data_IF_329879934933
#
_entry.id   IF_329879934933
#
_cell.length_a   1.000
_cell.length_b   1.000
_cell.length_c   1.000
_cell.angle_alpha   90.00
_cell.angle_beta   90.00
_cell.angle_gamma   90.00
#
_symmetry.space_group_name_H-M   'P 1'
#
loop_
_entity.id
_entity.type
_entity.pdbx_description
1 polymer ?
#
# COMPACT_ATOMS: atom_id res chain seq x y z
N UNK A 1 -8.13 18.17 2.85
CA UNK A 1 -7.42 18.57 4.38
C UNK A 1 -7.31 20.14 3.86
N UNK A 2 -7.82 20.64 3.29
CA UNK A 2 -7.34 22.33 3.00
C UNK A 2 -8.37 23.26 3.22
N UNK A 3 -9.51 22.98 4.15
CA UNK A 3 -10.58 24.35 4.63
C UNK A 3 -10.08 24.61 5.89
N UNK A 4 -9.41 24.31 6.93
CA UNK A 4 -8.90 24.97 8.19
C UNK A 4 -7.85 26.02 7.70
N UNK A 5 -6.97 25.70 6.78
CA UNK A 5 -5.38 26.62 7.37
C UNK A 5 -5.81 28.71 6.54
N UNK A 6 -6.75 27.83 5.62
CA UNK A 6 -7.27 29.18 5.21
C UNK A 6 -8.20 30.55 6.08
N UNK A 7 -8.65 29.09 6.91
CA UNK A 7 -9.62 30.58 7.40
C UNK A 7 -8.89 30.77 8.58
N UNK A 8 -8.15 30.32 9.33
CA UNK A 8 -6.83 30.68 10.05
C UNK A 8 -6.16 31.85 9.79
N UNK A 9 -5.71 31.79 8.59
CA UNK A 9 -4.53 32.70 7.65
C UNK A 9 -5.50 34.09 7.49
N UNK A 10 -6.77 34.35 6.94
CA UNK A 10 -8.15 34.88 6.91
C UNK A 10 -8.06 35.61 8.28
N UNK A 11 -8.51 34.60 9.38
CA UNK A 11 -8.74 35.51 10.55
C UNK A 11 -7.51 36.00 11.46
N UNK A 12 -6.25 35.33 10.75
CA UNK A 12 -5.44 36.47 11.52
C UNK A 12 -4.78 37.88 10.53
N UNK A 13 -5.17 37.71 9.22
CA UNK A 13 -5.24 39.28 8.61
C UNK A 13 -6.01 40.30 9.32
N UNK A 14 -7.29 39.72 9.28
CA UNK A 14 -8.45 40.12 9.61
C UNK A 14 -7.74 41.14 11.12
N UNK A 15 -7.42 40.32 11.84
CA UNK A 15 -7.02 40.87 13.39
C UNK A 15 -5.99 41.82 13.40
N UNK A 16 -5.13 41.62 12.19
CA UNK A 16 -3.57 42.54 12.01
C UNK A 16 -4.62 43.87 11.08
N UNK A 17 -5.42 43.96 10.57
CA UNK A 17 -6.33 44.91 9.69
C UNK A 17 -7.15 45.74 10.75
N UNK A 18 -7.91 44.82 11.96
CA UNK A 18 -8.29 45.83 13.13
C UNK A 18 -7.43 46.62 13.98
N UNK A 19 -6.08 45.92 13.99
CA UNK A 19 -4.97 46.87 14.74
C UNK A 19 -4.66 48.23 13.85
N UNK A 20 -4.54 48.32 12.87
CA UNK A 20 -4.12 48.97 12.05
C UNK A 20 -5.46 49.93 11.95
N UNK A 21 -6.58 49.51 11.82
CA UNK A 21 -8.07 50.57 11.71
C UNK A 21 -7.75 51.19 13.05
N UNK A 22 -7.01 52.43 13.35
CA UNK A 22 -7.50 53.20 14.13
C UNK A 22 -8.69 53.84 14.09
N UNK A 23 -9.62 53.32 13.33
CA UNK A 23 -10.76 54.23 13.48
C UNK A 23 -11.48 54.48 15.30
N UNK A 24 -11.35 54.39 15.77
CA UNK A 24 -11.71 54.12 17.38
C UNK A 24 -10.75 55.41 18.13
N UNK A 25 -9.99 56.03 17.95
CA UNK A 25 -9.71 57.44 18.87
C UNK A 25 -11.14 58.46 18.50
N UNK A 26 -11.80 58.10 19.07
CA UNK A 26 -12.94 58.33 19.70
C UNK A 26 -12.48 60.13 20.37
N UNK A 27 -12.22 61.10 19.82
CA UNK A 27 -11.99 62.56 20.54
C UNK A 27 -12.79 62.83 21.11
N UNK A 28 -14.42 62.52 21.48
CA UNK A 28 -15.06 62.71 22.04
C UNK A 28 -15.01 62.21 24.10
N UNK A 29 -13.70 61.33 23.81
CA UNK A 29 -13.72 60.06 25.29
C UNK A 29 -12.68 61.03 25.95
N UNK A 30 -12.18 62.73 25.52
CA UNK A 30 -11.45 63.34 26.23
C UNK A 30 -12.11 64.23 26.77
N UNK A 31 -13.19 63.94 27.75
CA UNK A 31 -14.04 64.91 28.48
C UNK A 31 -13.37 64.60 30.02
N UNK A 32 -12.75 65.85 30.53
CA UNK A 32 -12.09 66.19 32.16
C UNK A 32 -13.16 65.84 32.77
N UNK A 33 -13.08 64.52 33.50
CA UNK A 33 -14.00 64.37 35.30
C UNK A 33 -14.13 65.51 35.94
N UNK A 34 -15.32 66.42 35.51
CA UNK A 34 -15.31 67.69 36.86
C UNK A 34 -15.42 66.72 37.86
N UNK A 35 -14.63 67.11 39.16
CA UNK A 35 -14.21 66.66 40.72
C UNK A 35 -15.90 67.24 41.47
N UNK A 36 -16.26 66.30 41.77
CA UNK A 36 -17.54 66.64 42.69
C UNK A 36 -16.79 66.61 44.47
N UNK A 37 -17.08 67.42 45.08
CA UNK A 37 -16.92 67.56 46.33
C UNK A 37 -18.16 67.97 47.58
N UNK A 38 -18.35 67.28 48.50
CA UNK A 38 -19.52 67.04 49.51
C UNK A 38 -19.10 67.93 50.69
N UNK A 39 -20.21 69.29 50.90
CA UNK A 39 -20.00 69.70 52.01
C UNK A 39 -21.14 69.87 52.53
N UNK A 40 -21.36 69.34 53.43
CA UNK A 40 -22.70 69.02 54.43
C UNK A 40 -23.66 68.22 53.86
N UNK A 41 -24.95 68.79 53.62
CA UNK A 41 -26.19 67.93 53.12
C UNK A 41 -26.41 68.50 51.76
N UNK A 42 -25.30 68.90 50.86
CA UNK A 42 -25.50 69.53 49.55
C UNK A 42 -24.22 68.73 48.61
N UNK A 43 -24.53 68.55 47.53
CA UNK A 43 -23.60 67.77 46.35
C UNK A 43 -23.28 69.15 44.99
N UNK A 44 -22.13 69.75 45.24
CA UNK A 44 -21.78 70.80 44.45
C UNK A 44 -21.02 70.14 43.25
N UNK A 45 -21.21 70.87 41.88
CA UNK A 45 -20.80 70.45 40.72
C UNK A 45 -19.78 71.50 40.55
N UNK A 46 -18.54 71.23 40.45
CA UNK A 46 -17.48 72.50 40.37
C UNK A 46 -17.51 72.86 38.70
N UNK A 47 -17.85 73.80 38.29
CA UNK A 47 -17.94 74.49 36.64
C UNK A 47 -16.47 75.09 36.85
N UNK A 48 -15.96 74.60 35.66
CA UNK A 48 -14.51 75.98 35.78
C UNK A 48 -14.80 76.94 34.74
N UNK A 49 -14.42 78.15 36.11
CA UNK A 49 -14.30 79.40 35.99
C UNK A 49 -13.42 80.08 35.40
N UNK A 50 -12.31 79.73 35.49
CA UNK A 50 -10.90 80.03 34.52
C UNK A 50 -10.51 79.62 33.53
N UNK A 51 -10.30 79.33 32.13
CA UNK A 51 -9.51 78.82 31.48
C UNK A 51 -7.98 79.41 31.56
N UNK A 52 -7.22 78.44 31.86
CA UNK A 52 -5.84 78.85 32.54
C UNK A 52 -5.60 78.01 31.15
N UNK A 53 -5.10 79.14 30.11
CA UNK A 53 -4.26 78.57 28.86
C UNK A 53 -3.10 78.10 29.16
N UNK A 54 -2.69 76.83 29.14
CA UNK A 54 -1.35 75.95 29.63
C UNK A 54 -0.73 76.74 27.77
N UNK A 55 0.56 76.39 28.46
CA UNK A 55 1.54 77.60 27.00
C UNK A 55 1.58 76.27 26.16
N UNK A 56 1.10 76.29 24.68
CA UNK A 56 1.27 75.16 24.06
C UNK A 56 2.16 74.35 23.64
N UNK A 57 3.39 74.44 24.72
CA UNK A 57 4.84 73.44 24.66
C UNK A 57 4.59 72.57 25.41
N UNK A 58 3.81 72.76 26.89
CA UNK A 58 3.33 71.35 27.55
C UNK A 58 2.46 70.51 26.97
N UNK A 59 1.53 71.30 26.08
CA UNK A 59 0.34 69.88 25.62
C UNK A 59 1.34 69.36 24.40
N UNK A 60 1.75 70.04 23.75
CA UNK A 60 2.80 69.27 22.66
C UNK A 60 3.72 68.16 23.10
N UNK A 61 4.09 68.38 24.30
CA UNK A 61 4.86 67.88 24.94
C UNK A 61 4.17 66.74 25.30
N UNK A 62 2.98 66.86 26.16
CA UNK A 62 2.20 65.38 26.82
C UNK A 62 1.69 65.03 25.76
N UNK A 63 1.36 65.72 24.23
CA UNK A 63 0.50 65.00 23.03
C UNK A 63 1.81 64.27 22.34
N UNK A 64 2.57 64.57 22.33
CA UNK A 64 4.29 63.84 21.81
C UNK A 64 4.55 62.59 23.02
N UNK A 65 4.57 62.71 24.23
CA UNK A 65 4.42 61.22 24.97
C UNK A 65 3.62 60.46 24.53
N UNK A 66 2.45 61.03 24.88
CA UNK A 66 1.20 59.52 24.52
C UNK A 66 1.04 59.68 22.78
N UNK A 67 1.49 60.07 22.11
CA UNK A 67 1.92 59.82 20.86
C UNK A 67 2.74 58.16 20.77
N UNK A 68 4.36 58.80 21.12
CA UNK A 68 5.21 57.90 21.11
C UNK A 68 5.14 56.55 22.04
N UNK A 69 4.35 56.86 23.09
CA UNK A 69 3.84 55.75 24.07
C UNK A 69 3.22 54.90 23.11
N UNK A 70 1.50 55.25 22.39
CA UNK A 70 0.99 54.21 21.63
C UNK A 70 1.63 53.89 20.46
N UNK A 71 2.96 55.01 20.00
CA UNK A 71 3.47 53.75 18.55
C UNK A 71 4.91 52.66 18.89
N UNK A 72 5.12 52.93 20.56
CA UNK A 72 5.87 51.88 21.17
C UNK A 72 4.38 50.49 21.33
N UNK A 73 3.81 50.71 21.65
CA UNK A 73 2.72 49.61 21.86
C UNK A 73 2.36 49.02 20.89
N UNK A 74 1.83 49.34 19.54
CA UNK A 74 2.29 48.99 18.04
C UNK A 74 3.29 48.03 17.41
N UNK A 75 4.11 48.56 18.44
CA UNK A 75 5.61 47.94 17.55
C UNK A 75 5.38 46.64 18.51
N UNK A 76 5.39 47.22 19.40
CA UNK A 76 5.63 45.53 20.62
C UNK A 76 3.96 44.56 20.15
N UNK A 77 3.03 44.81 19.51
CA UNK A 77 2.32 44.23 19.20
C UNK A 77 2.12 43.48 18.23
N UNK A 78 3.38 44.54 16.81
CA UNK A 78 3.26 44.05 15.84
C UNK A 78 4.75 43.16 15.96
N UNK A 79 5.25 43.32 16.83
CA UNK A 79 6.90 42.09 16.76
C UNK A 79 6.30 40.77 17.50
N UNK A 80 5.27 40.79 18.60
CA UNK A 80 4.68 39.47 18.88
C UNK A 80 3.81 39.08 17.63
N UNK A 81 2.70 39.50 17.23
CA UNK A 81 2.14 38.81 15.95
C UNK A 81 3.02 38.42 15.00
N UNK A 82 4.36 38.94 14.16
CA UNK A 82 4.80 39.10 13.64
C UNK A 82 5.93 37.32 13.94
N UNK A 83 6.46 37.32 15.63
CA UNK A 83 7.03 36.11 15.81
C UNK A 83 6.09 35.38 15.95
N UNK A 84 4.37 34.91 16.30
CA UNK A 84 3.50 34.36 16.16
C UNK A 84 3.68 33.25 14.82
N UNK A 85 3.78 34.47 13.49
CA UNK A 85 4.03 34.01 12.10
C UNK A 85 4.80 33.62 11.62
N UNK A 86 6.09 33.97 12.60
CA UNK A 86 7.46 33.13 11.81
C UNK A 86 7.42 31.56 12.64
N UNK A 87 6.68 31.63 13.76
CA UNK A 87 6.53 30.25 14.70
C UNK A 87 6.04 29.44 13.85
N UNK A 88 4.67 29.97 13.24
CA UNK A 88 3.95 28.88 12.23
C UNK A 88 4.40 28.90 11.65
N UNK A 89 5.22 29.66 10.51
CA UNK A 89 5.33 28.99 8.67
C UNK A 89 6.66 27.97 9.35
N UNK A 90 7.39 27.91 10.58
CA UNK A 90 8.53 27.24 10.87
C UNK A 90 8.11 25.67 11.48
N UNK A 91 6.97 26.05 12.21
CA UNK A 91 6.34 24.53 12.69
C UNK A 91 5.87 23.64 11.34
N UNK A 92 5.16 24.74 10.49
CA UNK A 92 4.33 23.95 8.99
C UNK A 92 5.32 23.54 7.86
N UNK A 93 6.41 24.22 8.16
CA UNK A 93 7.84 23.86 7.35
C UNK A 93 8.10 22.28 8.03
N UNK A 94 8.37 22.19 9.41
CA UNK A 94 8.95 20.75 9.56
C UNK A 94 7.76 19.65 9.79
N UNK A 95 6.12 20.03 9.68
CA UNK A 95 5.17 19.33 9.27
C UNK A 95 5.53 18.68 7.84
N UNK A 96 5.45 19.45 6.90
CA UNK A 96 6.09 18.85 5.63
C UNK A 96 7.05 18.35 5.25
N UNK A 97 8.60 18.49 6.21
CA UNK A 97 9.46 17.75 5.77
C UNK A 97 9.26 16.11 6.60
N UNK A 98 8.27 16.26 7.70
CA UNK A 98 7.95 15.06 7.96
C UNK A 98 6.64 14.21 7.07
N UNK A 99 6.25 14.67 6.64
CA UNK A 99 5.15 14.24 5.79
C UNK A 99 5.92 13.65 4.67
N UNK A 100 6.73 14.67 3.72
CA UNK A 100 7.38 14.46 2.43
C UNK A 100 8.37 13.00 2.88
N UNK A 101 9.22 13.20 4.07
CA UNK A 101 9.88 11.95 4.76
C UNK A 101 8.85 10.72 4.62
N UNK A 102 8.00 10.73 5.43
CA UNK A 102 7.02 9.66 5.30
C UNK A 102 6.60 9.15 4.27
N UNK A 103 6.08 10.48 3.07
CA UNK A 103 5.98 9.62 1.67
C UNK A 103 6.53 9.38 1.05
N UNK A 104 8.32 9.57 1.59
CA UNK A 104 9.17 8.77 0.37
C UNK A 104 9.50 7.72 0.98
N UNK A 105 9.26 7.22 2.46
CA UNK A 105 9.33 5.64 2.81
C UNK A 105 8.40 4.82 2.47
N UNK A 106 7.15 5.65 2.46
CA UNK A 106 5.90 4.76 1.75
C UNK A 106 6.22 4.31 0.32
N UNK A 107 6.35 5.37 -0.58
CA UNK A 107 6.70 5.22 -1.86
C UNK A 107 8.34 4.22 -2.00
N UNK A 108 9.18 3.92 -1.61
CA UNK A 108 10.23 2.93 -1.02
C UNK A 108 10.00 1.71 -0.58
N UNK A 109 9.00 2.09 0.70
CA UNK A 109 7.81 0.34 0.59
C UNK A 109 7.10 0.11 -0.27
N UNK A 110 6.44 0.81 -1.28
CA UNK A 110 5.73 0.40 -1.82
C UNK A 110 6.29 -0.14 -3.66
N UNK A 111 6.45 -1.39 -3.10
CA UNK A 111 7.20 -2.30 -4.42
C UNK A 111 6.11 -2.00 -5.49
N UNK A 112 6.37 -0.97 -6.77
CA UNK A 112 5.62 -1.07 -7.76
C UNK A 112 5.74 -2.58 -8.39
N UNK A 113 4.05 -2.77 -8.44
CA UNK A 113 4.13 -4.13 -9.24
C UNK A 113 4.57 -4.15 -10.63
N UNK A 114 5.32 -4.79 -10.45
CA UNK A 114 5.85 -5.38 -11.92
C UNK A 114 5.07 -5.88 -13.10
N UNK A 115 5.61 -5.06 -14.26
CA UNK A 115 4.54 -4.90 -15.70
C UNK A 115 4.37 -6.22 -16.25
N UNK A 116 3.07 -7.12 -16.06
CA UNK A 116 2.62 -8.08 -16.53
C UNK A 116 1.75 -8.18 -17.85
N UNK A 117 2.69 -8.55 -19.22
CA UNK A 117 2.24 -8.97 -20.14
C UNK A 117 0.63 -9.15 -20.45
N UNK A 118 0.37 -8.93 -21.32
CA UNK A 118 -0.75 -9.79 -22.05
C UNK A 118 -0.85 -11.16 -22.00
N UNK A 119 0.47 -11.24 -22.70
CA UNK A 119 0.83 -12.80 -23.02
C UNK A 119 1.04 -13.52 -21.61
N UNK A 120 1.35 -12.76 -20.40
CA UNK A 120 1.54 -13.72 -19.23
C UNK A 120 0.45 -13.95 -18.44
N UNK A 121 -0.45 -13.02 -18.96
CA UNK A 121 -1.87 -13.15 -18.13
C UNK A 121 -2.51 -14.60 -19.46
N UNK A 122 -1.87 -14.24 -20.63
CA UNK A 122 -3.36 -15.44 -21.63
C UNK A 122 -2.57 -17.29 -21.03
N UNK A 123 -1.21 -16.62 -20.61
CA UNK A 123 -0.03 -17.58 -19.77
C UNK A 123 -1.01 -17.87 -18.81
N UNK A 124 -1.52 -17.29 -18.23
CA UNK A 124 -2.40 -17.84 -16.63
C UNK A 124 -1.62 -17.48 -15.36
N UNK A 125 -0.93 -16.35 -15.75
CA UNK A 125 -0.05 -15.89 -14.70
C UNK A 125 -0.73 -14.31 -13.98
N UNK A 126 -0.76 -14.46 -12.96
CA UNK A 126 -1.51 -13.34 -12.04
C UNK A 126 -1.07 -13.17 -10.86
N UNK A 127 -0.96 -11.63 -10.85
CA UNK A 127 -0.02 -11.23 -9.56
C UNK A 127 -0.97 -10.39 -8.13
N UNK A 128 -1.00 -10.64 -7.04
CA UNK A 128 -1.77 -9.96 -6.18
C UNK A 128 -0.66 -9.23 -5.63
N UNK A 129 -1.19 -8.23 -4.70
CA UNK A 129 -0.08 -7.63 -4.05
C UNK A 129 -0.81 -7.66 -2.75
N UNK A 130 0.07 -8.55 -1.90
CA UNK A 130 -0.68 -8.73 -0.49
C UNK A 130 -0.47 -7.64 0.30
N UNK A 131 -1.82 -7.19 1.06
CA UNK A 131 -1.93 -6.10 2.07
C UNK A 131 -2.07 -7.11 3.21
N UNK A 132 -1.15 -7.20 3.95
CA UNK A 132 -1.21 -7.60 5.55
C UNK A 132 -0.15 -6.94 5.93
N UNK A 133 -0.72 -6.77 7.04
CA UNK A 133 0.00 -5.83 8.20
C UNK A 133 1.34 -6.83 9.04
N UNK A 134 1.27 -7.85 8.71
CA UNK A 134 2.36 -8.86 9.37
C UNK A 134 3.09 -9.31 8.47
N UNK A 135 3.09 -8.98 7.13
CA UNK A 135 4.38 -9.48 6.03
C UNK A 135 4.89 -8.48 5.65
N UNK A 136 4.52 -7.36 5.92
CA UNK A 136 5.33 -6.09 5.51
C UNK A 136 4.44 -6.13 3.88
N UNK A 137 5.09 -4.23 3.72
CA UNK A 137 4.29 -4.04 2.68
C UNK A 137 5.35 -4.40 1.03
N UNK A 138 6.01 -5.64 1.29
CA UNK A 138 7.00 -5.68 -0.01
C UNK A 138 6.64 -7.30 -0.54
N UNK A 139 5.95 -7.98 -0.12
CA UNK A 139 5.26 -9.68 -0.40
C UNK A 139 4.11 -9.77 -1.44
N UNK A 140 5.40 -10.05 -2.87
CA UNK A 140 4.48 -10.17 -4.14
C UNK A 140 3.91 -11.56 -3.97
N UNK A 141 3.03 -12.03 -3.91
CA UNK A 141 2.00 -13.20 -4.36
C UNK A 141 1.81 -13.80 -5.84
N UNK A 142 2.37 -14.29 -6.50
CA UNK A 142 2.31 -14.59 -8.34
C UNK A 142 1.25 -15.90 -7.56
N UNK A 143 0.51 -15.82 -8.77
CA UNK A 143 -0.53 -17.49 -9.09
C UNK A 143 -0.34 -17.67 -10.35
N UNK A 144 -0.39 -19.12 -10.37
CA UNK A 144 -0.22 -19.28 -11.75
C UNK A 144 -1.57 -20.42 -11.66
N UNK A 145 -2.46 -20.78 -12.92
CA UNK A 145 -2.97 -21.61 -12.97
C UNK A 145 -2.34 -23.06 -13.85
N UNK A 146 -2.71 -24.14 -13.54
CA UNK A 146 -1.88 -24.83 -13.89
C UNK A 146 -3.40 -26.45 -13.53
N UNK A 147 -2.21 -27.65 -13.69
CA UNK A 147 -3.12 -29.07 -13.79
C UNK A 147 -2.11 -29.64 -12.87
N UNK A 148 -2.72 -30.53 -11.86
CA UNK A 148 -2.25 -31.37 -10.86
C UNK A 148 -2.41 -32.41 -12.07
N UNK A 149 -1.24 -33.91 -12.35
CA UNK A 149 -1.60 -34.63 -13.38
C UNK A 149 -0.04 -35.28 -12.81
N UNK A 150 -0.45 -36.11 -12.13
CA UNK A 150 0.74 -37.72 -11.46
C UNK A 150 0.68 -38.67 -12.72
N UNK A 151 2.19 -38.52 -13.19
CA UNK A 151 2.24 -39.73 -14.42
C UNK A 151 3.18 -40.79 -13.76
N UNK A 152 3.74 -40.44 -13.24
CA UNK A 152 5.00 -41.30 -13.19
C UNK A 152 4.72 -41.73 -11.04
N UNK A 153 5.64 -42.93 -10.74
CA UNK A 153 6.01 -43.17 -9.51
C UNK A 153 6.98 -43.40 -9.55
N UNK A 154 8.01 -42.54 -8.56
CA UNK A 154 9.64 -43.42 -8.59
C UNK A 154 10.48 -43.49 -10.58
N UNK A 155 10.18 -42.55 -11.18
CA UNK A 155 10.12 -42.65 -12.42
C UNK A 155 9.62 -43.65 -13.57
N UNK A 156 8.52 -44.80 -13.02
CA UNK A 156 8.28 -45.55 -13.23
C UNK A 156 6.63 -45.15 -13.89
N UNK A 157 6.04 -45.65 -15.29
CA UNK A 157 4.75 -45.09 -15.73
C UNK A 157 3.66 -45.58 -14.96
N UNK A 158 2.66 -44.67 -14.67
CA UNK A 158 1.21 -44.81 -13.71
C UNK A 158 0.24 -45.43 -15.16
N UNK A 159 -0.85 -46.30 -15.36
CA UNK A 159 -1.22 -46.71 -16.48
C UNK A 159 -2.50 -45.64 -16.84
N UNK A 160 -2.10 -44.74 -18.27
CA UNK A 160 -2.64 -44.00 -18.40
C UNK A 160 -4.42 -44.14 -18.16
N UNK A 161 -4.82 -44.54 -17.92
CA UNK A 161 -6.63 -44.56 -17.83
C UNK A 161 -6.48 -44.03 -16.64
N UNK A 162 -5.56 -44.56 -15.22
CA UNK A 162 -5.45 -44.39 -14.10
C UNK A 162 -5.20 -42.62 -13.59
N UNK A 163 -3.94 -42.19 -14.19
CA UNK A 163 -3.29 -41.49 -14.22
C UNK A 163 -4.58 -40.25 -14.60
N UNK A 164 -5.46 -40.43 -15.91
CA UNK A 164 -6.58 -39.11 -16.32
C UNK A 164 -7.33 -39.21 -15.11
N UNK A 165 -7.70 -40.19 -13.98
CA UNK A 165 -8.73 -39.84 -13.13
C UNK A 165 -7.92 -39.29 -12.53
N UNK A 166 -7.25 -38.93 -12.12
CA UNK A 166 -6.25 -38.26 -10.77
C UNK A 166 -5.92 -36.81 -11.24
N UNK A 167 -6.21 -35.85 -12.48
CA UNK A 167 -6.28 -34.47 -13.00
C UNK A 167 -6.70 -33.86 -12.21
N UNK A 168 -6.87 -32.66 -11.94
CA UNK A 168 -7.23 -31.68 -10.93
C UNK A 168 -6.38 -30.60 -11.14
N UNK A 169 -7.38 -29.06 -11.34
CA UNK A 169 -7.14 -28.09 -11.57
C UNK A 169 -6.25 -27.56 -10.29
N UNK A 170 -5.16 -26.76 -10.41
CA UNK A 170 -4.60 -26.42 -9.40
C UNK A 170 -4.22 -24.94 -9.56
N UNK A 171 -3.50 -24.10 -8.46
CA UNK A 171 -2.58 -22.72 -8.69
C UNK A 171 -1.56 -22.95 -7.98
N UNK A 172 -0.53 -23.04 -8.87
CA UNK A 172 0.73 -22.37 -8.08
C UNK A 172 0.86 -21.21 -7.08
N UNK A 173 1.10 -20.96 -6.11
CA UNK A 173 1.17 -19.74 -5.62
C UNK A 173 2.84 -19.34 -4.98
N UNK A 174 3.56 -18.43 -5.52
CA UNK A 174 4.53 -18.48 -5.65
C UNK A 174 4.88 -16.78 -4.79
N UNK A 175 5.44 -17.15 -3.50
CA UNK A 175 6.07 -15.98 -3.05
C UNK A 175 7.17 -14.81 -2.48
N UNK A 176 7.15 -13.78 -3.41
CA UNK A 176 8.51 -13.09 -3.48
C UNK A 176 8.06 -12.41 -2.79
N UNK A 177 9.46 -11.54 -2.14
CA UNK A 177 9.88 -10.48 -1.10
C UNK A 177 11.12 -9.72 -2.41
N UNK A 178 10.80 -8.54 -2.37
CA UNK A 178 11.79 -7.88 -3.69
C UNK A 178 12.34 -8.90 -4.66
N UNK A 179 13.30 -9.02 -4.90
CA UNK A 179 13.90 -9.76 -6.00
C UNK A 179 14.39 -11.59 -5.58
N UNK A 180 13.81 -12.05 -4.58
CA UNK A 180 13.76 -13.58 -4.06
C UNK A 180 12.60 -13.91 -3.96
N UNK A 181 12.46 -15.66 -4.34
CA UNK A 181 11.40 -16.24 -4.21
C UNK A 181 11.65 -16.63 -2.86
N UNK A 182 10.60 -16.74 -1.92
CA UNK A 182 10.39 -17.01 -0.51
C UNK A 182 9.88 -18.56 -0.33
N UNK A 183 9.19 -18.73 -1.11
CA UNK A 183 7.80 -19.44 -1.25
C UNK A 183 7.18 -20.23 -2.34
N UNK A 184 7.00 -21.53 -3.12
CA UNK A 184 6.11 -22.48 -3.98
C UNK A 184 5.38 -22.85 -3.37
N UNK A 185 4.45 -22.89 -3.12
CA UNK A 185 2.98 -23.88 -2.70
C UNK A 185 2.25 -24.28 -3.91
N UNK A 186 1.56 -25.20 -3.40
CA UNK A 186 0.47 -25.85 -4.62
C UNK A 186 -1.25 -25.40 -3.63
N UNK A 187 -2.17 -24.56 -4.42
CA UNK A 187 -3.09 -24.34 -3.84
C UNK A 187 -4.28 -25.28 -4.74
N UNK A 188 -5.28 -25.18 -4.10
CA UNK A 188 -7.09 -24.96 -4.89
C UNK A 188 -7.60 -24.24 -5.97
N UNK A 189 -8.01 -24.55 -7.16
CA UNK A 189 -8.05 -23.16 -7.77
C UNK A 189 -9.30 -21.86 -7.03
N UNK A 190 -9.89 -22.55 -6.27
CA UNK A 190 -11.58 -22.21 -5.82
C UNK A 190 -10.64 -21.97 -4.13
N UNK A 191 -10.96 -20.78 -3.92
CA UNK A 191 -10.51 -20.58 -2.47
C UNK A 191 -9.28 -20.43 -1.89
N UNK A 192 -8.48 -21.17 -2.75
CA UNK A 192 -6.73 -20.69 -2.68
C UNK A 192 -6.19 -21.77 -0.95
N UNK A 193 -7.29 -22.70 -1.16
CA UNK A 193 -7.39 -23.87 0.32
C UNK A 193 -5.92 -24.41 -0.20
N UNK A 194 -5.34 -25.53 0.45
CA UNK A 194 -3.98 -25.92 0.69
C UNK A 194 -4.67 -26.98 -0.41
N UNK A 195 -3.95 -27.64 -1.65
CA UNK A 195 -4.27 -28.57 -2.29
C UNK A 195 -3.18 -29.67 -1.71
N UNK A 196 -4.01 -30.99 -1.25
CA UNK A 196 -3.64 -32.11 -0.85
C UNK A 196 -3.32 -32.99 -1.91
N UNK A 197 -1.78 -33.33 -1.97
CA UNK A 197 -1.24 -34.48 -2.74
C UNK A 197 0.23 -34.93 -2.53
N UNK A 198 0.72 -35.72 -2.95
CA UNK A 198 1.89 -36.44 -2.66
C UNK A 198 3.30 -35.52 -2.16
N UNK A 199 3.23 -34.60 -2.71
CA UNK A 199 4.34 -34.21 -1.85
C UNK A 199 3.92 -33.16 -0.93
N UNK A 200 2.85 -32.90 -0.70
CA UNK A 200 1.89 -31.87 0.60
C UNK A 200 2.93 -32.61 1.96
N UNK A 201 3.37 -31.60 2.53
CA UNK A 201 4.18 -31.94 3.92
C UNK A 201 2.77 -30.82 4.72
N UNK A 202 3.20 -30.08 5.38
CA UNK A 202 2.24 -29.28 7.02
C UNK A 202 1.01 -28.30 6.26
N UNK A 203 0.22 -27.63 6.34
CA UNK A 203 -0.77 -26.77 6.06
C UNK A 203 -0.35 -25.49 5.39
N UNK A 204 1.35 -25.00 5.49
CA UNK A 204 1.54 -24.04 4.56
C UNK A 204 2.83 -24.68 4.07
N UNK A 205 3.33 -25.82 3.32
CA UNK A 205 4.37 -26.34 2.75
C UNK A 205 4.43 -27.63 1.93
N UNK A 206 4.78 -27.53 0.72
CA UNK A 206 4.87 -29.08 -0.20
C UNK A 206 6.41 -29.40 -0.35
N UNK A 207 7.04 -30.08 0.04
CA UNK A 207 8.32 -31.13 -0.22
C UNK A 207 9.04 -30.87 -1.89
N UNK A 208 9.58 -30.21 -2.26
CA UNK A 208 10.25 -29.86 -3.69
C UNK A 208 11.09 -31.68 -4.24
N UNK A 209 11.00 -32.13 -3.19
CA UNK A 209 12.43 -33.29 -3.47
C UNK A 209 13.69 -32.72 -3.53
N UNK A 210 14.43 -33.22 -4.52
CA UNK A 210 15.32 -32.50 -5.12
C UNK A 210 15.74 -31.26 -6.04
N UNK A 211 14.59 -31.03 -5.88
CA UNK A 211 14.36 -29.92 -7.19
C UNK A 211 14.33 -28.75 -5.97
N UNK A 212 15.48 -27.14 -6.39
CA UNK A 212 15.08 -26.30 -5.68
C UNK A 212 14.62 -25.20 -6.51
N UNK A 213 13.84 -24.11 -6.12
CA UNK A 213 13.27 -22.97 -6.96
C UNK A 213 14.39 -22.24 -6.80
N UNK A 214 14.33 -21.85 -7.80
CA UNK A 214 15.18 -20.54 -8.42
C UNK A 214 15.10 -19.46 -6.89
N UNK A 215 16.71 -18.73 -5.95
CA UNK A 215 16.22 -17.78 -5.31
C UNK A 215 15.98 -16.25 -5.42
N UNK A 216 15.88 -15.91 -7.12
CA UNK A 216 15.74 -14.92 -7.16
C UNK A 216 15.33 -15.45 -8.48
N UNK A 217 14.52 -13.68 -8.83
CA UNK A 217 13.90 -13.65 -10.04
C UNK A 217 14.17 -12.16 -10.22
N UNK A 218 14.18 -12.14 -11.54
CA UNK A 218 14.61 -10.45 -12.33
C UNK A 218 13.06 -10.31 -13.01
N UNK A 219 12.54 -11.25 -14.04
CA UNK A 219 11.25 -10.84 -15.21
C UNK A 219 10.36 -11.65 -14.49
N UNK A 220 8.80 -11.37 -14.48
CA UNK A 220 7.48 -12.48 -14.35
C UNK A 220 7.88 -13.78 -15.71
N UNK A 221 8.87 -14.13 -16.67
CA UNK A 221 9.20 -14.99 -17.29
C UNK A 221 10.00 -15.85 -16.34
N UNK A 222 10.89 -15.36 -15.52
CA UNK A 222 11.25 -16.04 -14.42
C UNK A 222 10.39 -16.95 -13.39
N UNK A 223 9.22 -16.29 -12.57
CA UNK A 223 8.06 -16.96 -12.07
C UNK A 223 7.51 -17.59 -12.81
N UNK A 224 7.08 -18.00 -14.06
CA UNK A 224 6.45 -18.40 -15.03
C UNK A 224 6.87 -19.83 -15.55
N UNK A 225 8.39 -19.83 -15.61
CA UNK A 225 9.18 -20.59 -15.46
C UNK A 225 9.23 -21.94 -14.48
N UNK A 226 9.70 -21.25 -13.43
CA UNK A 226 9.72 -21.48 -11.99
C UNK A 226 8.13 -22.14 -11.63
N UNK A 227 6.89 -21.66 -12.01
CA UNK A 227 5.72 -22.29 -12.07
C UNK A 227 5.56 -23.74 -13.19
N UNK A 228 6.12 -23.55 -14.38
CA UNK A 228 6.10 -24.83 -14.91
C UNK A 228 7.38 -25.75 -14.46
N UNK A 229 8.72 -25.81 -14.28
CA UNK A 229 9.62 -26.42 -13.19
C UNK A 229 8.66 -27.42 -12.03
N UNK A 230 7.92 -26.47 -10.95
CA UNK A 230 7.23 -26.85 -10.49
C UNK A 230 5.57 -27.81 -10.53
N UNK A 231 4.95 -27.42 -11.63
CA UNK A 231 4.31 -28.45 -12.55
C UNK A 231 4.78 -29.83 -12.87
N UNK A 232 6.32 -29.65 -13.63
CA UNK A 232 7.00 -30.98 -14.15
C UNK A 232 7.45 -31.52 -12.25
N UNK A 233 7.59 -31.32 -11.64
CA UNK A 233 8.13 -31.74 -10.39
C UNK A 233 6.89 -32.35 -10.20
N UNK A 234 5.89 -32.11 -9.87
CA UNK A 234 4.58 -32.96 -9.31
C UNK A 234 3.64 -33.94 -10.35
N UNK A 235 4.33 -34.45 -11.71
CA UNK A 235 4.07 -34.85 -12.51
C UNK A 235 4.63 -36.44 -11.87
N UNK A 236 5.84 -36.41 -11.42
CA UNK A 236 6.36 -37.74 -10.95
C UNK A 236 6.31 -37.34 -9.21
N UNK A 237 5.82 -38.56 -8.76
CA UNK A 237 5.23 -39.17 -7.27
C UNK A 237 6.77 -39.46 -6.75
N UNK A 238 7.47 -39.02 -5.76
CA UNK A 238 8.52 -40.03 -4.80
C UNK A 238 8.10 -40.41 -3.76
N UNK A 239 8.15 -41.64 -3.84
CA UNK A 239 7.93 -42.42 -2.34
C UNK A 239 8.93 -42.33 -0.90
N UNK A 240 9.88 -42.00 -1.62
CA UNK A 240 10.90 -41.81 -0.58
C UNK A 240 11.02 -39.98 -0.34
N UNK A 241 9.94 -39.15 -0.38
CA UNK A 241 9.58 -38.05 -0.21
C UNK A 241 9.22 -37.80 0.96
N UNK A 242 9.01 -37.22 2.53
CA UNK A 242 8.44 -36.97 3.83
C UNK A 242 6.82 -36.40 3.30
N UNK A 243 6.47 -36.61 1.91
CA UNK A 243 5.19 -35.88 1.45
C UNK A 243 3.66 -37.00 1.91
N UNK A 244 2.70 -36.22 2.13
CA UNK A 244 1.44 -36.89 2.30
C UNK A 244 1.01 -38.44 1.64
N UNK A 245 1.17 -39.55 2.32
CA UNK A 245 1.26 -41.27 1.25
C UNK A 245 -0.21 -41.03 1.19
N UNK A 246 -1.42 -40.26 1.41
CA UNK A 246 -2.78 -40.38 1.69
C UNK A 246 -3.55 -38.69 1.51
N UNK A 247 -3.20 -38.08 0.63
CA UNK A 247 -3.97 -37.03 0.14
C UNK A 247 -5.23 -37.20 0.06
N UNK A 248 -6.33 -36.42 0.82
CA UNK A 248 -7.65 -36.44 0.45
C UNK A 248 -8.09 -35.86 -0.88
N UNK A 249 -8.69 -36.54 -1.48
CA UNK A 249 -9.31 -36.36 -2.53
C UNK A 249 -8.28 -37.12 -3.69
N UNK A 250 -7.55 -37.74 -3.46
CA UNK A 250 -6.40 -38.81 -4.36
C UNK A 250 -6.85 -39.46 -3.94
N UNK A 251 -6.03 -40.85 -4.47
CA UNK A 251 -5.92 -42.68 -4.64
C UNK A 251 -4.78 -42.28 -2.77
N UNK A 252 -5.33 -43.42 -2.45
CA UNK A 252 -4.01 -44.31 -1.34
C UNK A 252 -2.24 -44.33 -2.28
N UNK A 253 -1.28 -43.92 -1.53
CA UNK A 253 -0.30 -44.39 -2.42
C UNK A 253 0.16 -45.49 -3.16
N UNK A 254 -0.42 -46.57 -2.20
CA UNK A 254 -0.30 -48.34 -1.92
C UNK A 254 -1.38 -48.40 -3.33
N UNK A 255 -2.45 -47.65 -3.44
CA UNK A 255 -3.56 -48.23 -4.52
C UNK A 255 -2.61 -47.66 -6.01
N UNK A 256 -1.86 -46.44 -6.03
CA UNK A 256 -0.94 -46.12 -6.85
C UNK A 256 0.05 -46.85 -7.38
N UNK A 257 0.35 -47.84 -6.54
CA UNK A 257 1.73 -48.68 -6.68
C UNK A 257 1.12 -49.76 -7.59
N UNK A 258 -0.12 -50.42 -7.68
CA UNK A 258 -0.48 -51.56 -7.58
C UNK A 258 -0.97 -50.86 -9.23
N UNK A 259 -1.04 -50.14 -10.36
CA UNK A 259 -1.17 -49.26 -11.11
C UNK A 259 -0.17 -48.66 -11.76
N UNK A 260 1.16 -49.16 -11.39
CA UNK A 260 2.18 -48.74 -12.28
C UNK A 260 2.51 -50.27 -13.21
N UNK A 261 2.66 -49.66 -14.42
CA UNK A 261 3.31 -50.60 -15.91
C UNK A 261 4.64 -51.03 -15.52
N UNK A 262 4.90 -52.05 -15.85
CA UNK A 262 6.14 -52.69 -15.68
C UNK A 262 6.66 -53.61 -17.01
N UNK A 263 7.94 -53.60 -17.53
CA UNK A 263 8.12 -54.67 -18.62
C UNK A 263 7.59 -53.74 -19.82
N UNK A 264 7.35 -54.60 -20.80
CA UNK A 264 7.04 -53.95 -22.39
C UNK A 264 5.68 -52.74 -22.14
N UNK A 265 4.99 -52.63 -21.41
CA UNK A 265 3.94 -52.13 -21.73
C UNK A 265 4.72 -50.65 -20.61
N UNK A 266 5.39 -50.34 -19.79
CA UNK A 266 6.10 -49.21 -19.33
C UNK A 266 6.57 -48.48 -20.58
N UNK A 267 7.46 -49.56 -21.66
CA UNK A 267 8.21 -48.81 -22.97
C UNK A 267 6.83 -48.25 -23.50
N UNK A 268 5.99 -48.84 -24.10
CA UNK A 268 5.21 -48.17 -24.97
C UNK A 268 3.88 -47.00 -24.46
N UNK A 269 4.59 -46.70 -23.37
CA UNK A 269 3.47 -45.63 -22.91
C UNK A 269 4.08 -43.99 -23.20
N UNK A 270 2.76 -43.45 -24.36
CA UNK A 270 3.33 -42.21 -24.63
C UNK A 270 1.93 -41.55 -23.99
N UNK A 271 2.86 -40.70 -22.72
CA UNK A 271 1.60 -39.75 -22.13
C UNK A 271 1.39 -38.55 -23.77
N UNK A 272 0.50 -38.21 -24.05
CA UNK A 272 0.55 -36.89 -24.74
C UNK A 272 1.15 -36.46 -23.97
N UNK A 273 2.37 -35.98 -24.69
CA UNK A 273 3.00 -34.27 -24.55
C UNK A 273 2.09 -33.67 -25.10
N UNK A 274 1.52 -32.98 -23.75
CA UNK A 274 0.35 -31.53 -24.21
C UNK A 274 1.44 -30.46 -24.81
N UNK A 275 0.90 -30.87 -26.43
CA UNK A 275 1.31 -29.85 -27.38
C UNK A 275 0.32 -28.94 -27.57
N UNK A 276 0.71 -27.76 -26.64
CA UNK A 276 -0.73 -27.10 -25.71
C UNK A 276 -1.32 -27.21 -24.87
N UNK A 277 -1.21 -26.39 -23.98
CA UNK A 277 -2.29 -26.41 -22.57
C UNK A 277 -4.24 -26.06 -23.46
N UNK A 278 -4.26 -27.36 -24.62
CA UNK A 278 -5.53 -26.96 -25.04
C UNK A 278 -6.61 -27.21 -23.73
N UNK A 279 -6.26 -27.78 -22.55
CA UNK A 279 -7.16 -27.68 -21.41
C UNK A 279 -7.09 -26.43 -20.43
N UNK A 280 -6.39 -26.17 -20.48
CA UNK A 280 -6.20 -24.39 -20.00
C UNK A 280 -6.61 -23.07 -21.55
N UNK A 281 -6.93 -23.35 -22.12
CA UNK A 281 -7.48 -22.39 -22.94
C UNK A 281 -6.00 -21.32 -23.82
N UNK A 282 -4.87 -22.31 -23.88
CA UNK A 282 -3.84 -21.06 -23.97
C UNK A 282 -2.89 -21.82 -25.44
N UNK A 283 -3.85 -21.40 -26.46
CA UNK A 283 -3.07 -21.38 -27.63
C UNK A 283 -1.44 -21.21 -27.78
N UNK A 284 -0.53 -22.10 -27.68
CA UNK A 284 0.66 -21.63 -28.35
C UNK A 284 0.51 -21.28 -29.72
N UNK A 285 0.83 -20.34 -30.65
CA UNK A 285 0.66 -19.84 -31.98
C UNK A 285 2.71 -20.19 -32.42
N UNK A 286 2.40 -21.85 -32.58
CA UNK A 286 3.95 -21.47 -33.44
C UNK A 286 3.84 -21.71 -35.02
N UNK A 287 5.09 -20.91 -35.71
CA UNK A 287 5.15 -20.74 -37.23
C UNK A 287 4.98 -21.59 -38.17
N UNK A 288 4.27 -22.73 -37.75
CA UNK A 288 4.08 -23.35 -38.94
C UNK A 288 2.49 -23.57 -39.17
N UNK A 289 2.14 -23.02 -40.39
CA UNK A 289 0.75 -23.20 -41.36
C UNK A 289 0.60 -24.60 -41.84
N UNK A 290 -0.47 -24.64 -41.45
CA UNK A 290 -2.14 -25.04 -42.21
C UNK A 290 -3.13 -24.97 -41.46
N UNK A 291 -4.00 -23.79 -41.33
CA UNK A 291 -5.49 -23.62 -40.73
C UNK A 291 -6.10 -24.82 -41.61
N UNK A 292 -6.82 -25.37 -41.08
CA UNK A 292 -8.26 -26.02 -41.24
C UNK A 292 -9.37 -25.80 -39.13
N UNK A 293 -10.06 -25.36 -39.61
CA UNK A 293 -10.95 -24.76 -38.91
C UNK A 293 -12.18 -25.34 -39.24
N UNK A 294 -12.72 -26.47 -38.54
CA UNK A 294 -13.78 -27.27 -39.07
C UNK A 294 -14.76 -27.36 -37.72
N UNK A 295 -15.54 -26.15 -37.93
CA UNK A 295 -16.96 -25.92 -37.02
C UNK A 295 -17.98 -26.95 -37.55
N UNK A 296 -18.44 -27.79 -36.73
CA UNK A 296 -19.55 -28.23 -36.08
C UNK A 296 -20.48 -28.09 -35.93
N UNK A 297 -22.24 -27.16 -36.18
CA UNK A 297 -23.11 -26.54 -35.93
C UNK A 297 -24.10 -27.42 -34.70
#
# INVERSE_FOLDING_TARGET
>A
MTTWDTQQAEELKTSMENILDTSTIDIESIQSEGMTIRIGGKVVKLEITEEVSLPEDEIRAEYSAKLTEKLQRIKEALNEKMSEMTYMVEQNRQDFEEKEKELQERLASANIMPEISYDHAKAGLSLVKQHSHHDGADVLTWLFQGVYWPKYVDGNPINPKYAKRMISPVTMEIVTKKDRIVRVVVRKTIGLSKFEHYHSMDSSSDCWGQWEFPKRWNSPDDILSCARDALAVLENVNTTSPGNRNPSGLPRLSTLEQHILSGEEARNVRYATSRGDERAGIVEQSDRGEGHAVWST
#
